data_IF_833588508324
#
_entry.id   IF_833588508324
#
_cell.length_a   1.000
_cell.length_b   1.000
_cell.length_c   1.000
_cell.angle_alpha   90.00
_cell.angle_beta   90.00
_cell.angle_gamma   90.00
#
_symmetry.space_group_name_H-M   'P 1'
#
loop_
_entity.id
_entity.type
_entity.pdbx_description
1 polymer ?
#
# COMPACT_ATOMS: atom_id res chain seq x y z
N UNK A 1 7.08 10.20 -15.23
CA UNK A 1 5.78 9.35 -14.83
C UNK A 1 6.03 8.02 -14.61
N UNK A 2 5.57 7.04 -14.08
CA UNK A 2 5.43 5.92 -13.92
C UNK A 2 4.20 5.36 -14.53
N UNK A 3 3.73 4.94 -15.52
CA UNK A 3 2.63 3.59 -15.18
C UNK A 3 2.95 2.27 -15.40
N UNK A 4 2.26 1.66 -14.49
CA UNK A 4 2.24 0.19 -13.97
C UNK A 4 0.68 -0.34 -14.45
N UNK A 5 1.27 -1.63 -15.06
CA UNK A 5 0.14 -2.14 -15.28
C UNK A 5 -0.10 -3.46 -14.18
N UNK A 6 -0.91 -4.18 -13.68
CA UNK A 6 -0.73 -4.95 -12.75
C UNK A 6 -1.63 -6.09 -13.13
N UNK A 7 -0.80 -7.20 -12.20
CA UNK A 7 -2.02 -8.51 -12.65
C UNK A 7 -3.57 -8.14 -12.33
N UNK A 8 -4.40 -9.36 -11.97
CA UNK A 8 -5.51 -9.37 -11.72
C UNK A 8 -5.45 -9.80 -10.03
N UNK A 9 -6.73 -9.34 -9.82
CA UNK A 9 -6.36 -9.28 -8.20
C UNK A 9 -7.67 -10.62 -7.73
N UNK A 10 -8.10 -11.27 -8.98
CA UNK A 10 -8.74 -12.58 -8.36
C UNK A 10 -8.68 -13.77 -7.75
N UNK A 11 -9.47 -14.60 -7.04
CA UNK A 11 -9.58 -14.79 -5.41
C UNK A 11 -9.29 -16.42 -6.16
N UNK A 12 -8.11 -17.04 -5.31
CA UNK A 12 -7.64 -18.38 -5.21
C UNK A 12 -8.46 -19.46 -5.39
N UNK A 13 -10.17 -18.93 -5.48
CA UNK A 13 -11.25 -20.30 -5.60
C UNK A 13 -12.37 -20.00 -6.88
N UNK A 14 -11.55 -18.89 -7.26
CA UNK A 14 -12.34 -19.13 -8.55
C UNK A 14 -11.04 -19.40 -9.67
N UNK A 15 -9.65 -19.82 -9.43
CA UNK A 15 -9.03 -20.63 -10.06
C UNK A 15 -9.27 -22.30 -9.45
N UNK A 16 -10.08 -22.46 -8.22
CA UNK A 16 -9.67 -23.87 -8.14
C UNK A 16 -9.61 -25.09 -9.51
N UNK A 17 -10.39 -25.13 -10.39
CA UNK A 17 -10.59 -25.81 -11.33
C UNK A 17 -9.38 -25.54 -12.37
N UNK A 18 -7.88 -25.18 -12.25
CA UNK A 18 -7.09 -25.00 -12.81
C UNK A 18 -5.65 -25.14 -11.87
N UNK A 19 -5.24 -26.23 -11.61
CA UNK A 19 -3.95 -26.92 -12.34
C UNK A 19 -2.43 -26.07 -11.40
N UNK A 20 -1.80 -27.54 -11.24
CA UNK A 20 -0.21 -27.44 -11.45
C UNK A 20 -0.07 -26.86 -10.39
N UNK A 21 0.78 -27.33 -9.00
CA UNK A 21 1.66 -26.22 -8.15
C UNK A 21 2.01 -25.29 -8.31
N UNK A 22 2.81 -25.01 -9.07
CA UNK A 22 3.73 -23.92 -9.81
C UNK A 22 2.35 -23.19 -9.97
N UNK A 23 1.43 -22.91 -10.70
CA UNK A 23 0.69 -21.79 -11.17
C UNK A 23 0.30 -21.43 -9.81
N UNK A 24 -0.22 -22.62 -8.61
CA UNK A 24 -1.03 -22.16 -7.64
C UNK A 24 -0.01 -21.12 -6.68
N UNK A 25 1.69 -21.40 -6.72
CA UNK A 25 2.34 -20.79 -6.02
C UNK A 25 2.50 -19.45 -7.59
N UNK A 26 2.26 -18.88 -8.56
CA UNK A 26 2.37 -17.58 -8.73
C UNK A 26 1.33 -17.05 -8.66
N UNK A 27 0.06 -17.30 -8.06
CA UNK A 27 -0.96 -16.80 -8.23
C UNK A 27 -0.87 -16.13 -6.54
N UNK A 28 -0.16 -17.22 -5.67
CA UNK A 28 -0.31 -16.23 -4.16
C UNK A 28 1.23 -15.71 -4.49
N UNK A 29 2.00 -15.49 -5.20
CA UNK A 29 2.53 -14.98 -5.25
C UNK A 29 2.56 -13.48 -5.75
N UNK A 30 1.77 -13.19 -6.93
CA UNK A 30 0.48 -11.81 -7.24
C UNK A 30 -0.10 -11.43 -6.30
N UNK A 31 -0.65 -12.12 -5.36
CA UNK A 31 -2.07 -11.95 -4.59
C UNK A 31 -1.03 -11.21 -2.91
N UNK A 32 0.38 -12.02 -2.78
CA UNK A 32 1.35 -11.46 -1.79
C UNK A 32 1.49 -10.02 -2.32
N UNK A 33 2.28 -9.47 -3.40
CA UNK A 33 2.44 -7.80 -4.32
C UNK A 33 1.49 -7.35 -4.36
N UNK A 34 0.13 -7.47 -4.50
CA UNK A 34 -1.12 -6.52 -4.21
C UNK A 34 -1.70 -6.48 -2.90
N UNK A 35 -1.66 -7.42 -2.26
CA UNK A 35 -2.02 -7.39 -0.55
C UNK A 35 -0.98 -5.99 -0.16
N UNK A 36 0.37 -6.79 -0.36
CA UNK A 36 1.67 -5.19 0.08
C UNK A 36 1.09 -4.31 -0.35
N UNK A 37 0.76 -3.83 -1.53
CA UNK A 37 0.50 -2.85 -2.01
C UNK A 37 -0.63 -1.82 -1.78
N UNK A 38 -1.71 -2.58 -1.20
CA UNK A 38 -2.72 -2.31 -0.57
C UNK A 38 -2.73 -1.41 0.29
N UNK A 39 -1.69 -2.51 1.29
CA UNK A 39 -1.31 -2.35 2.96
C UNK A 39 -0.51 -0.90 3.30
N UNK A 40 0.24 -0.62 1.54
CA UNK A 40 1.10 0.60 1.55
C UNK A 40 0.01 1.70 1.13
N UNK A 41 -0.93 1.89 0.78
CA UNK A 41 -1.92 2.83 0.08
C UNK A 41 -2.56 3.16 1.60
N UNK A 42 -3.17 1.90 2.09
CA UNK A 42 -3.53 2.29 3.54
C UNK A 42 -3.19 3.04 4.56
N UNK A 43 -1.71 2.82 4.73
CA UNK A 43 -0.78 3.16 5.47
C UNK A 43 -0.05 4.75 5.45
N UNK A 44 0.25 4.69 3.86
CA UNK A 44 0.19 6.21 3.56
C UNK A 44 -1.11 7.42 3.41
N UNK A 45 -2.59 6.65 3.36
CA UNK A 45 -3.42 7.63 3.95
C UNK A 45 -3.81 7.90 4.83
N UNK A 46 -3.46 7.01 6.53
CA UNK A 46 -3.77 7.41 7.24
C UNK A 46 -2.73 8.46 7.81
N UNK A 47 -1.15 8.11 7.57
CA UNK A 47 -0.16 9.14 8.08
C UNK A 47 -0.59 10.21 7.32
N UNK A 48 -0.89 10.25 6.01
CA UNK A 48 -1.41 11.66 5.40
C UNK A 48 -2.72 12.63 6.70
N UNK A 49 -3.43 11.47 7.17
CA UNK A 49 -4.95 12.15 7.56
C UNK A 49 -4.20 12.59 9.28
N UNK A 50 -3.56 11.53 9.59
CA UNK A 50 -2.58 12.02 10.68
C UNK A 50 -1.68 13.47 10.98
N UNK A 51 -0.84 13.52 10.02
CA UNK A 51 -0.43 15.26 9.98
C UNK A 51 -1.27 16.18 9.48
N UNK A 52 -2.90 16.16 9.01
CA UNK A 52 -3.45 17.08 8.61
C UNK A 52 -4.51 17.51 10.07
N UNK A 53 -4.63 16.23 11.12
CA UNK A 53 -5.59 16.48 11.84
C UNK A 53 -4.37 17.06 13.04
N UNK A 54 -3.56 17.26 13.13
CA UNK A 54 -2.97 17.70 14.13
C UNK A 54 -2.37 19.49 14.26
N UNK A 55 -2.94 19.71 13.13
CA UNK A 55 -3.24 21.32 13.25
C UNK A 55 -4.04 22.24 13.77
N UNK A 56 -5.14 21.70 14.36
CA UNK A 56 -6.02 22.44 14.99
C UNK A 56 -6.43 22.98 16.34
N UNK A 57 -5.07 22.31 17.61
CA UNK A 57 -5.60 22.71 18.63
C UNK A 57 -4.19 22.72 19.53
N UNK A 58 -3.82 24.33 19.80
CA UNK A 58 -2.56 24.55 20.51
C UNK A 58 -2.76 24.41 22.52
N UNK A 59 -2.56 23.33 22.85
CA UNK A 59 -2.79 23.54 24.29
C UNK A 59 -1.18 23.83 24.51
N UNK A 60 -0.30 24.19 25.58
CA UNK A 60 0.68 24.97 25.68
C UNK A 60 1.39 24.05 26.73
N UNK A 61 0.45 23.07 27.17
CA UNK A 61 1.03 21.80 28.17
C UNK A 61 0.73 20.69 28.26
N UNK A 62 1.17 20.33 27.37
CA UNK A 62 1.19 18.81 27.62
C UNK A 62 2.64 18.04 27.32
N UNK A 63 3.69 16.85 27.97
CA UNK A 63 4.64 16.48 28.06
C UNK A 63 4.53 15.88 26.46
N UNK A 64 5.26 16.45 25.57
CA UNK A 64 5.48 15.93 24.23
C UNK A 64 5.90 14.30 24.26
N UNK A 65 4.50 13.21 23.63
CA UNK A 65 3.90 12.05 23.48
C UNK A 65 4.11 12.68 21.43
N UNK A 66 5.49 12.71 20.83
CA UNK A 66 5.26 12.76 19.63
C UNK A 66 4.04 11.38 19.53
N UNK A 67 2.66 11.59 18.65
CA UNK A 67 2.34 10.62 17.78
C UNK A 67 3.05 10.10 17.09
N UNK A 68 3.46 8.41 17.34
CA UNK A 68 4.48 8.06 16.37
C UNK A 68 4.25 8.53 15.18
N UNK A 69 4.50 8.79 13.89
CA UNK A 69 4.78 8.76 12.48
C UNK A 69 4.41 7.21 12.03
N UNK A 70 2.99 7.25 11.09
CA UNK A 70 2.52 6.07 10.53
C UNK A 70 4.02 5.66 9.60
N UNK A 71 4.29 4.13 10.09
CA UNK A 71 5.04 3.72 9.39
C UNK A 71 4.73 3.27 7.62
N UNK A 72 4.52 3.60 6.66
CA UNK A 72 4.20 2.64 5.40
C UNK A 72 4.97 1.08 5.27
N UNK A 73 4.64 -0.01 5.03
CA UNK A 73 5.03 -1.29 4.99
C UNK A 73 5.90 -1.48 3.62
N UNK A 74 6.71 -0.36 2.89
CA UNK A 74 6.92 -1.09 1.32
C UNK A 74 8.03 -2.24 1.35
N UNK A 75 8.50 -3.26 2.47
CA UNK A 75 9.39 -4.20 2.59
C UNK A 75 8.18 -5.29 2.73
N UNK A 76 7.26 -5.27 2.41
CA UNK A 76 6.36 -6.64 2.49
C UNK A 76 6.68 -7.31 0.89
N UNK A 77 6.32 -6.45 -0.43
CA UNK A 77 7.07 -7.48 -1.55
C UNK A 77 7.83 -6.50 -2.20
N UNK A 78 8.53 -7.10 -3.71
CA UNK A 78 9.47 -6.24 -4.36
C UNK A 78 8.59 -5.22 -4.88
N UNK A 79 7.11 -5.53 -5.05
CA UNK A 79 6.33 -4.46 -6.07
C UNK A 79 6.79 -3.47 -5.16
N UNK A 80 6.48 -3.16 -3.63
CA UNK A 80 6.32 -1.97 -2.97
C UNK A 80 7.42 -0.86 -2.80
N UNK A 81 8.71 -2.61 -2.88
CA UNK A 81 9.72 -1.70 -3.27
C UNK A 81 9.87 -0.88 -3.82
N UNK A 82 9.67 -1.25 -4.81
CA UNK A 82 10.08 -0.53 -6.41
C UNK A 82 9.34 0.58 -6.43
N UNK A 83 7.91 0.60 -6.03
CA UNK A 83 7.22 1.46 -5.98
C UNK A 83 7.39 2.58 -4.59
N UNK A 84 8.25 2.57 -3.87
CA UNK A 84 8.29 3.23 -2.30
C UNK A 84 8.14 4.85 -2.65
N UNK A 85 8.88 5.44 -3.63
CA UNK A 85 9.14 6.95 -4.03
C UNK A 85 7.46 7.33 -4.47
N UNK A 86 6.88 6.21 -4.94
CA UNK A 86 5.35 6.76 -5.61
C UNK A 86 4.14 6.93 -4.19
N UNK A 87 5.01 6.34 -3.18
CA UNK A 87 4.55 7.08 -1.34
C UNK A 87 5.29 8.10 -1.18
N UNK A 88 6.20 7.79 -0.90
CA UNK A 88 7.21 8.56 0.45
C UNK A 88 7.97 9.74 -0.47
N UNK A 89 7.85 10.50 -1.58
CA UNK A 89 7.79 11.62 -1.89
C UNK A 89 6.30 12.73 -2.13
N UNK A 90 6.39 13.38 -1.34
CA UNK A 90 5.26 14.53 -1.23
C UNK A 90 4.44 15.13 -2.77
N UNK A 91 5.82 15.16 -3.10
CA UNK A 91 5.73 15.50 -4.85
C UNK A 91 5.04 14.52 -5.56
N UNK A 92 5.02 13.50 -5.21
CA UNK A 92 4.51 12.46 -5.84
C UNK A 92 3.24 12.03 -6.12
N UNK A 93 1.99 12.94 -7.55
CA UNK A 93 0.77 12.30 -7.29
C UNK A 93 0.65 10.66 -7.82
N UNK A 94 -0.29 9.69 -7.33
CA UNK A 94 -0.88 8.80 -7.96
C UNK A 94 -1.98 8.71 -8.16
N UNK A 95 -2.18 8.18 -9.18
CA UNK A 95 -3.76 7.98 -9.81
C UNK A 95 -4.03 6.35 -9.83
N UNK A 96 -5.56 5.96 -9.35
CA UNK A 96 -5.69 4.18 -9.88
C UNK A 96 -6.73 4.00 -10.60
N UNK A 97 -6.22 3.47 -11.45
CA UNK A 97 -7.41 3.45 -12.45
C UNK A 97 -8.01 1.51 -12.42
N UNK A 98 -9.06 1.61 -11.69
CA UNK A 98 -9.72 -0.10 -11.46
C UNK A 98 -10.51 -0.19 -12.80
N UNK A 99 -10.29 -1.68 -13.60
CA UNK A 99 -11.30 -1.92 -14.41
C UNK A 99 -12.11 -3.55 -13.32
N UNK A 100 -13.25 -3.43 -13.92
CA UNK A 100 -14.50 -4.08 -13.61
C UNK A 100 -14.76 -5.06 -14.73
#
# INVERSE_FOLDING_TARGET
LRLVDLAGSERNYETHHMASRDFQRESAAINKGLMALKDCFRAAARSRAAVQGAGMVGEPNAATATKPAIRVPYRGSMLTRVLRDCFADERHRTALLAAV
#
